data_IF_188940452910
#
_entry.id   IF_188940452910
#
_cell.length_a   1.000
_cell.length_b   1.000
_cell.length_c   1.000
_cell.angle_alpha   90.00
_cell.angle_beta   90.00
_cell.angle_gamma   90.00
#
_symmetry.space_group_name_H-M   'P 1'
#
loop_
_entity.id
_entity.type
_entity.pdbx_description
1 polymer ?
#
# COMPACT_ATOMS: atom_id res chain seq x y z
N UNK A 1 -7.78 5.78 -2.55
CA UNK A 1 -7.52 4.62 -2.38
C UNK A 1 -8.30 3.85 -3.48
N UNK A 2 -7.70 3.47 -4.24
CA UNK A 2 -8.07 2.92 -5.78
C UNK A 2 -8.03 1.08 -5.95
N UNK A 3 -9.08 0.46 -6.62
CA UNK A 3 -8.83 -1.36 -7.13
C UNK A 3 -9.24 -0.63 -8.33
N UNK A 4 -8.06 -2.22 -8.82
CA UNK A 4 -7.86 -2.00 -10.14
C UNK A 4 -8.26 -3.74 -10.76
N UNK A 5 -9.21 -3.95 -11.70
CA UNK A 5 -9.45 -5.22 -12.43
C UNK A 5 -8.19 -5.73 -13.30
N UNK A 6 -8.30 -7.33 -13.55
CA UNK A 6 -8.18 -8.42 -14.14
C UNK A 6 -8.28 -9.54 -14.19
N UNK A 7 -9.66 -9.71 -14.97
CA UNK A 7 -10.60 -11.70 -14.61
C UNK A 7 -11.26 -11.70 -13.64
N UNK A 8 -12.62 -12.55 -13.93
CA UNK A 8 -13.61 -13.17 -13.35
C UNK A 8 -14.32 -14.27 -12.02
N UNK A 9 -13.02 -14.19 -11.51
CA UNK A 9 -13.05 -15.58 -10.38
C UNK A 9 -11.64 -14.63 -9.05
N UNK A 10 -12.75 -14.33 -7.94
CA UNK A 10 -12.46 -13.54 -7.00
C UNK A 10 -12.25 -14.08 -5.93
N UNK A 11 -11.03 -14.90 -4.85
CA UNK A 11 -11.56 -15.02 -3.34
C UNK A 11 -10.41 -13.63 -2.63
N UNK A 12 -11.41 -13.24 -1.53
CA UNK A 12 -10.64 -12.19 -0.72
C UNK A 12 -9.52 -12.55 0.03
N UNK A 13 -9.11 -13.33 0.04
CA UNK A 13 -8.21 -14.08 0.36
C UNK A 13 -6.49 -14.20 -0.38
N UNK A 14 -6.71 -13.74 -1.65
CA UNK A 14 -5.37 -13.79 -2.64
C UNK A 14 -5.44 -11.83 -2.97
N UNK A 15 -6.86 -11.21 -2.02
CA UNK A 15 -6.25 -10.11 -2.10
C UNK A 15 -4.98 -9.29 -2.16
N UNK A 16 -4.30 -8.06 -2.80
CA UNK A 16 -2.87 -7.79 -2.77
C UNK A 16 -3.30 -6.37 -2.28
N UNK A 17 -2.81 -5.49 -1.61
CA UNK A 17 -2.85 -3.68 -1.06
C UNK A 17 -1.23 -3.37 -1.65
N UNK A 18 -0.89 -2.54 -3.22
CA UNK A 18 0.10 -2.04 -3.53
C UNK A 18 -0.36 -0.62 -2.42
N UNK A 19 1.13 -0.20 -1.85
CA UNK A 19 1.18 0.71 -0.99
C UNK A 19 2.35 1.76 -1.39
N UNK A 20 1.78 3.04 -1.81
CA UNK A 20 2.71 3.68 -2.50
C UNK A 20 3.71 4.66 -1.52
N UNK A 21 4.70 4.22 -0.76
CA UNK A 21 5.50 4.90 -0.44
C UNK A 21 6.79 5.16 -0.60
N UNK A 22 7.07 5.80 -1.79
CA UNK A 22 8.40 6.47 -2.81
C UNK A 22 8.45 7.81 -2.61
N UNK A 23 7.50 8.62 -2.19
CA UNK A 23 7.33 10.13 -2.64
C UNK A 23 8.08 10.66 -1.62
N UNK A 24 8.57 11.52 -2.01
CA UNK A 24 9.62 13.22 -1.32
C UNK A 24 8.89 13.05 0.03
N UNK A 25 7.62 13.33 0.20
CA UNK A 25 7.38 13.86 1.47
C UNK A 25 6.92 15.26 1.05
N UNK A 26 7.13 16.16 0.56
CA UNK A 26 7.31 17.66 0.71
C UNK A 26 6.53 18.94 1.45
N UNK A 27 5.84 18.52 1.53
CA UNK A 27 4.67 18.63 2.34
C UNK A 27 4.50 19.30 3.70
N UNK A 28 4.80 18.52 4.59
CA UNK A 28 5.43 18.62 6.18
C UNK A 28 7.05 18.83 5.95
N UNK A 29 7.18 19.71 6.73
CA UNK A 29 8.23 20.72 6.24
C UNK A 29 9.08 20.08 7.64
N UNK A 30 9.16 19.68 8.92
CA UNK A 30 10.32 19.73 9.44
C UNK A 30 10.63 18.17 9.74
N UNK A 31 9.82 16.95 9.94
CA UNK A 31 9.91 15.64 10.50
C UNK A 31 10.57 14.78 9.25
N UNK A 32 9.93 15.09 7.51
CA UNK A 32 10.13 14.46 6.53
C UNK A 32 11.51 14.77 6.24
N UNK A 33 12.36 15.65 6.73
CA UNK A 33 14.05 15.79 6.39
C UNK A 33 14.70 14.37 7.49
N UNK A 34 13.74 13.46 7.98
CA UNK A 34 14.54 12.80 9.04
C UNK A 34 14.39 11.20 8.36
N UNK A 35 12.51 11.25 8.43
CA UNK A 35 12.12 9.95 8.23
C UNK A 35 11.04 10.02 7.01
N UNK A 36 11.17 9.03 5.78
CA UNK A 36 10.21 8.53 4.88
C UNK A 36 8.58 9.11 5.72
N UNK A 37 7.81 9.74 5.31
CA UNK A 37 6.19 9.98 5.83
C UNK A 37 5.74 8.73 6.49
N UNK A 38 5.68 7.55 5.37
CA UNK A 38 4.95 6.33 6.02
C UNK A 38 5.53 5.85 7.18
N UNK A 39 6.95 6.22 7.40
CA UNK A 39 7.71 6.39 8.62
C UNK A 39 7.32 6.89 9.94
N UNK A 40 6.29 8.00 9.72
CA UNK A 40 6.24 8.64 10.84
C UNK A 40 5.21 8.20 11.83
N UNK A 41 5.88 7.92 12.77
CA UNK A 41 5.12 7.19 14.49
C UNK A 41 3.67 7.98 14.59
N UNK A 42 2.64 7.22 14.63
CA UNK A 42 1.35 7.52 15.52
C UNK A 42 1.25 6.25 16.69
N UNK A 43 0.85 7.06 18.52
CA UNK A 43 1.21 5.64 18.89
C UNK A 43 2.14 4.94 19.01
N UNK A 44 3.39 5.43 18.36
CA UNK A 44 4.56 4.54 18.63
C UNK A 44 4.78 3.14 17.43
N UNK A 45 3.55 3.23 16.67
CA UNK A 45 4.02 2.55 14.85
C UNK A 45 4.33 3.51 14.35
N UNK A 46 4.66 3.15 13.46
CA UNK A 46 4.67 3.67 11.94
C UNK A 46 3.19 4.41 11.21
N UNK A 47 3.10 4.95 10.67
CA UNK A 47 1.69 5.29 9.35
C UNK A 47 1.08 3.99 8.50
N UNK A 48 2.78 3.55 8.07
CA UNK A 48 2.15 2.59 7.38
C UNK A 48 2.07 1.41 7.84
N UNK A 49 2.27 1.03 9.23
CA UNK A 49 1.96 -0.39 9.66
C UNK A 49 0.15 0.31 10.02
N UNK A 50 -0.05 1.06 10.00
CA UNK A 50 -1.92 1.20 10.43
C UNK A 50 -2.53 1.41 9.41
N UNK A 51 -1.93 1.41 8.28
CA UNK A 51 -2.67 1.27 6.68
C UNK A 51 -2.51 -0.18 6.51
N UNK A 52 -1.46 -1.33 6.92
CA UNK A 52 -1.92 -2.15 6.72
C UNK A 52 -2.42 -3.33 7.69
N UNK A 53 -2.47 -2.37 8.80
CA UNK A 53 -3.60 -2.99 9.70
C UNK A 53 -5.16 -3.10 9.69
N UNK A 54 -5.50 -1.81 8.83
CA UNK A 54 -6.44 -1.58 8.51
C UNK A 54 -7.23 -2.43 7.12
N UNK A 55 -6.31 -2.85 6.09
CA UNK A 55 -6.34 -3.87 5.52
C UNK A 55 -6.74 -5.00 6.02
N UNK A 56 -5.58 -5.69 6.93
CA UNK A 56 -5.84 -6.55 7.15
C UNK A 56 -6.56 -7.07 8.30
N UNK A 57 -7.44 -5.92 8.59
CA UNK A 57 -9.04 -6.31 9.12
C UNK A 57 -9.81 -6.65 8.68
N UNK A 58 -9.54 -6.48 7.18
CA UNK A 58 -10.57 -7.14 6.16
C UNK A 58 -10.01 -8.29 5.79
N UNK A 59 -8.97 -8.43 6.10
CA UNK A 59 -8.58 -10.02 5.28
C UNK A 59 -7.36 -9.76 4.46
N UNK A 60 -6.96 -8.80 4.01
CA UNK A 60 -6.11 -8.29 2.82
C UNK A 60 -4.85 -8.67 3.55
N UNK A 61 -3.97 -9.36 4.08
CA UNK A 61 -2.31 -9.25 4.39
C UNK A 61 -1.15 -10.24 3.05
N UNK A 62 -1.73 -9.39 2.42
CA UNK A 62 -0.87 -9.42 1.10
C UNK A 62 0.01 -7.95 0.49
N UNK A 63 1.02 -7.80 0.89
CA UNK A 63 1.34 -5.98 0.66
C UNK A 63 2.11 -6.24 -0.37
N UNK A 64 2.61 -5.47 -1.09
CA UNK A 64 3.26 -4.73 -2.34
C UNK A 64 3.73 -3.33 -1.52
N UNK A 65 4.51 -2.80 -1.60
CA UNK A 65 4.89 -1.76 -0.85
C UNK A 65 6.04 -0.99 -1.74
N UNK A 66 5.63 0.30 -2.52
CA UNK A 66 6.36 0.61 -3.42
C UNK A 66 7.58 1.53 -2.78
N UNK A 67 9.14 1.32 -2.51
CA UNK A 67 10.12 1.90 -2.51
C UNK A 67 10.17 3.35 -3.28
N UNK A 68 10.54 4.05 -2.82
CA UNK A 68 11.91 5.23 -3.31
C UNK A 68 12.23 5.97 -2.38
N UNK A 69 12.12 7.25 -2.69
CA UNK A 69 12.98 8.10 -1.64
C UNK A 69 12.97 7.61 -0.08
N UNK A 70 14.19 7.21 0.78
CA UNK A 70 14.56 6.93 1.71
C UNK A 70 13.86 5.38 1.96
N UNK A 71 13.52 4.48 0.86
CA UNK A 71 12.89 3.18 0.90
C UNK A 71 13.75 2.31 1.77
N UNK A 72 15.22 2.40 2.33
CA UNK A 72 16.22 1.92 2.92
C UNK A 72 15.37 1.99 4.59
N UNK A 73 15.06 2.63 5.10
CA UNK A 73 14.33 2.81 6.44
C UNK A 73 13.30 2.01 6.35
N UNK A 74 12.33 2.17 5.45
CA UNK A 74 11.31 1.22 5.53
C UNK A 74 12.02 0.02 5.86
N UNK A 75 12.80 -0.62 4.76
CA UNK A 75 13.25 -2.27 4.53
C UNK A 75 14.06 -2.55 5.91
N UNK A 76 14.69 -1.38 6.34
CA UNK A 76 15.26 -1.93 8.15
C UNK A 76 14.12 -2.00 9.19
N UNK A 77 13.49 -1.28 9.20
CA UNK A 77 12.02 -1.48 9.54
C UNK A 77 11.03 -2.79 9.93
N UNK A 78 11.31 -3.50 8.69
CA UNK A 78 10.74 -4.58 8.26
C UNK A 78 11.43 -6.18 8.74
N UNK A 79 12.45 -5.79 8.60
CA UNK A 79 13.67 -6.55 8.95
C UNK A 79 13.77 -6.99 10.63
N UNK A 80 13.29 -5.63 10.92
CA UNK A 80 13.42 -6.05 12.61
C UNK A 80 12.72 -6.88 13.47
N UNK A 81 11.76 -6.64 12.59
CA UNK A 81 10.51 -7.18 13.49
C UNK A 81 9.65 -8.36 12.61
N UNK A 82 9.27 -9.41 13.34
CA UNK A 82 7.92 -10.53 12.45
C UNK A 82 6.42 -9.93 12.62
N UNK A 83 6.38 -9.77 11.33
CA UNK A 83 4.79 -9.38 11.44
C UNK A 83 3.50 -10.27 10.68
N UNK A 84 3.99 -11.36 11.19
CA UNK A 84 2.88 -12.53 10.97
C UNK A 84 1.94 -11.83 11.36
N UNK A 85 0.47 -12.27 10.48
CA UNK A 85 0.52 -12.92 9.11
C UNK A 85 0.27 -12.07 8.23
N UNK A 86 1.29 -11.26 7.83
CA UNK A 86 1.32 -10.13 6.91
C UNK A 86 2.48 -10.95 6.00
N UNK A 87 2.32 -11.38 4.63
CA UNK A 87 3.42 -11.25 3.34
C UNK A 87 3.47 -10.17 3.11
N UNK A 88 5.13 -9.60 2.97
CA UNK A 88 5.45 -8.14 2.72
C UNK A 88 6.55 -8.17 1.61
N UNK A 89 6.16 -8.03 0.26
CA UNK A 89 6.87 -7.33 -0.75
C UNK A 89 7.23 -6.36 -0.65
N UNK A 90 8.57 -5.54 -0.62
CA UNK A 90 8.98 -4.35 -0.40
C UNK A 90 9.72 -4.23 -2.50
N UNK A 91 9.29 -3.71 -3.01
CA UNK A 91 9.77 -3.15 -3.99
C UNK A 91 10.49 -2.14 -4.18
N UNK A 92 11.87 -1.44 -5.22
CA UNK A 92 11.99 -0.71 -5.30
C UNK A 92 11.69 -0.21 -6.58
N UNK A 93 10.85 1.33 -6.59
CA UNK A 93 10.63 1.32 -7.91
C UNK A 93 11.14 2.68 -8.48
N UNK A 94 12.02 2.80 -7.21
CA UNK A 94 13.08 4.04 -8.39
C UNK A 94 12.49 5.58 -7.43
N UNK A 95 13.50 6.62 -7.10
CA UNK A 95 13.18 7.48 -6.46
C UNK A 95 12.00 8.62 -7.09
N UNK A 96 13.03 9.14 -8.39
CA UNK A 96 12.32 9.51 -9.11
C UNK A 96 10.98 9.46 -9.78
N UNK A 97 10.29 7.88 -9.75
CA UNK A 97 9.17 7.60 -10.38
C UNK A 97 7.95 8.07 -9.60
N UNK A 98 7.03 8.82 -10.76
CA UNK A 98 6.00 8.72 -10.51
C UNK A 98 4.54 7.84 -10.47
N UNK A 99 3.48 8.18 -9.71
CA UNK A 99 2.13 7.06 -9.18
C UNK A 99 2.03 6.11 -10.14
N UNK A 100 2.05 6.37 -11.67
CA UNK A 100 1.57 5.60 -12.30
C UNK A 100 2.69 4.64 -13.08
N UNK A 101 4.04 5.06 -13.21
CA UNK A 101 5.23 4.68 -12.96
C UNK A 101 5.48 3.47 -11.94
N UNK A 102 5.53 3.98 -10.53
CA UNK A 102 5.40 2.86 -9.70
C UNK A 102 4.32 1.43 -10.13
N UNK A 103 3.27 1.71 -9.84
CA UNK A 103 2.11 0.90 -10.55
C UNK A 103 2.80 -0.62 -11.73
N UNK A 104 3.69 0.59 -12.83
CA UNK A 104 4.04 -0.70 -13.65
C UNK A 104 4.88 -1.27 -13.67
N UNK A 105 5.91 -0.65 -13.01
CA UNK A 105 7.08 -1.48 -12.23
C UNK A 105 6.86 -2.82 -11.20
N UNK A 106 5.98 -2.76 -10.86
CA UNK A 106 5.37 -3.66 -9.65
C UNK A 106 4.34 -4.71 -10.75
N UNK A 107 3.58 -4.45 -11.78
CA UNK A 107 2.88 -4.87 -12.65
C UNK A 107 3.26 -6.84 -12.84
N UNK A 108 4.67 -7.59 -12.07
CA UNK A 108 5.00 -8.67 -12.36
C UNK A 108 4.88 -9.15 -10.82
N UNK A 109 4.21 -8.12 -9.88
CA UNK A 109 3.95 -8.78 -8.92
C UNK A 109 2.42 -8.80 -8.24
N UNK A 110 1.57 -8.53 -9.48
CA UNK A 110 0.19 -8.68 -9.17
C UNK A 110 -0.09 -9.33 -10.68
N UNK A 111 -1.33 -10.39 -9.92
CA UNK A 111 -1.77 -11.09 -10.77
C UNK A 111 -3.32 -11.14 -10.98
N UNK A 112 -4.14 -10.18 -10.40
CA UNK A 112 -5.71 -9.52 -10.67
C UNK A 112 -5.99 -8.56 -9.83
N UNK A 113 -6.98 -7.91 -9.70
CA UNK A 113 -7.69 -7.02 -8.86
C UNK A 113 -7.08 -6.79 -7.55
N UNK A 114 -6.64 -5.68 -7.28
CA UNK A 114 -6.02 -5.16 -6.49
C UNK A 114 -6.14 -4.14 -5.46
N UNK A 115 -6.36 -4.10 -4.31
CA UNK A 115 -6.16 -2.17 -3.80
C UNK A 115 -5.13 -1.56 -3.79
N UNK A 116 -5.01 -0.52 -4.23
CA UNK A 116 -3.96 0.39 -4.11
C UNK A 116 -4.00 1.53 -3.15
N UNK A 117 -3.37 2.39 -1.87
CA UNK A 117 -3.07 3.30 -1.54
C UNK A 117 -1.74 4.45 -1.16
N UNK A 118 -2.20 5.65 -0.83
CA UNK A 118 -0.54 5.66 -0.43
C UNK A 118 -0.59 5.75 0.95
N UNK A 119 0.57 5.49 0.56
CA UNK A 119 1.76 5.11 2.14
C UNK A 119 1.34 6.37 3.56
N UNK A 120 0.82 7.54 3.44
CA UNK A 120 0.99 8.69 4.23
C UNK A 120 -0.25 9.38 4.49
N UNK A 121 -1.30 8.00 4.06
CA UNK A 121 -3.02 8.94 4.59
C UNK A 121 -3.55 7.58 4.88
N UNK A 122 -4.56 8.22 6.31
CA UNK A 122 -5.22 7.14 6.78
C UNK A 122 -6.57 7.72 6.49
N UNK A 123 -7.58 6.57 5.86
CA UNK A 123 -9.10 6.91 6.14
C UNK A 123 -9.96 5.94 6.49
N UNK A 124 -11.10 6.35 6.92
CA UNK A 124 -12.23 5.23 7.60
C UNK A 124 -13.38 4.42 6.33
N UNK A 125 -12.25 3.92 5.51
CA UNK A 125 -13.40 3.14 4.50
C UNK A 125 -13.61 2.03 5.00
N UNK A 126 -14.53 1.66 4.61
CA UNK A 126 -14.98 0.12 4.93
C UNK A 126 -14.72 -0.77 3.57
N UNK A 127 -13.39 -1.23 3.48
CA UNK A 127 -12.57 -1.85 2.24
C UNK A 127 -13.09 -3.15 1.73
N UNK A 128 -14.10 -3.63 2.59
CA UNK A 128 -15.11 -4.98 2.76
C UNK A 128 -16.14 -4.32 1.45
N UNK A 129 -16.75 -3.32 1.76
CA UNK A 129 -18.11 -2.78 1.43
C UNK A 129 -17.38 -2.36 -0.42
N UNK A 130 -16.22 -1.76 -0.09
CA UNK A 130 -15.89 -1.05 -1.35
C UNK A 130 -15.00 -2.37 -2.24
N UNK A 131 -14.69 -3.55 -2.24
CA UNK A 131 -14.79 -4.35 -2.76
C UNK A 131 -15.73 -4.88 -3.61
N UNK A 132 -17.02 -4.93 -2.66
CA UNK A 132 -18.43 -5.61 -3.32
C UNK A 132 -18.58 -4.71 -4.21
N UNK A 133 -18.85 -3.04 -3.66
CA UNK A 133 -19.11 -2.22 -4.76
C UNK A 133 -18.19 -2.42 -6.43
N UNK A 134 -16.85 -2.83 -6.36
CA UNK A 134 -16.29 -2.79 -7.35
C UNK A 134 -16.56 -4.05 -8.23
N UNK A 135 -16.72 -4.99 -7.54
CA UNK A 135 -17.05 -5.82 -7.92
C UNK A 135 -18.90 -6.11 -8.87
N UNK A 136 -20.01 -5.28 -8.05
CA UNK A 136 -20.84 -5.38 -8.21
C UNK A 136 -20.72 -4.23 -9.73
N UNK A 137 -20.32 -3.59 -9.54
CA UNK A 137 -20.08 -2.12 -10.85
C UNK A 137 -19.29 -2.88 -12.03
N UNK A 138 -18.39 -3.75 -11.80
CA UNK A 138 -17.27 -4.23 -13.02
C UNK A 138 -16.88 -3.24 -13.35
N UNK A 139 -15.95 -2.47 -12.50
CA UNK A 139 -15.49 -1.21 -13.27
C UNK A 139 -13.95 -1.60 -13.40
N UNK A 140 -13.80 -0.57 -13.92
CA UNK A 140 -11.73 -1.10 -14.64
C UNK A 140 -11.04 -0.72 -13.27
N UNK A 141 -11.64 0.51 -12.80
CA UNK A 141 -11.17 0.96 -11.10
C UNK A 141 -12.42 2.17 -10.59
N UNK A 142 -12.35 1.58 -9.21
CA UNK A 142 -13.06 2.77 -8.01
C UNK A 142 -12.16 3.52 -7.32
N UNK A 143 -12.80 4.21 -7.20
CA UNK A 143 -11.90 5.68 -6.47
C UNK A 143 -12.72 5.93 -5.05
N UNK A 144 -11.84 6.20 -4.07
CA UNK A 144 -13.32 6.46 -2.67
C UNK A 144 -11.84 7.84 -2.63
#
# INVERSE_FOLDING_TARGET
>A
MAILMNSDQFELTNMKCVILAGGYGTRISEESHLKPKPMIEIGGKPILWHIMKIYSVHKINDFVICLGYKGDQIKEYFDRFDFTPWNIQLVDTGEDTMTGGRLKRIQDHIDDTFCVTYGDGLGDVDITSLISFHKEKKSVATLT
#
